data_IF_000363093005
#
_entry.id   IF_000363093005
#
_cell.length_a   1.000
_cell.length_b   1.000
_cell.length_c   1.000
_cell.angle_alpha   90.00
_cell.angle_beta   90.00
_cell.angle_gamma   90.00
#
_symmetry.space_group_name_H-M   'P 1'
#
loop_
_entity.id
_entity.type
_entity.pdbx_description
1 polymer ?
#
# COMPACT_ATOMS: atom_id res chain seq x y z
N UNK A 1 8.18 -9.70 14.13
CA UNK A 1 8.43 -9.26 12.81
C UNK A 1 7.10 -10.22 12.43
N UNK A 2 5.62 -9.75 12.82
CA UNK A 2 4.62 -10.37 12.51
C UNK A 2 3.76 -9.46 11.55
N UNK A 3 3.71 -9.28 10.05
CA UNK A 3 2.89 -8.51 9.23
C UNK A 3 1.35 -8.94 9.32
N UNK A 4 0.40 -8.19 9.05
CA UNK A 4 -0.86 -8.94 9.04
C UNK A 4 -1.96 -7.79 8.64
N UNK A 5 -2.39 -8.61 7.79
CA UNK A 5 -3.18 -7.96 6.92
C UNK A 5 -4.67 -8.49 7.18
N UNK A 6 -5.82 -7.72 7.21
CA UNK A 6 -7.36 -7.90 7.69
C UNK A 6 -8.53 -6.92 6.80
N UNK A 7 -9.42 -8.23 6.63
CA UNK A 7 -10.17 -7.32 6.21
C UNK A 7 -11.42 -7.53 7.34
N UNK A 8 -11.23 -7.39 8.27
CA UNK A 8 -12.33 -7.48 9.59
C UNK A 8 -12.78 -8.92 10.21
N UNK A 9 -12.86 -10.11 9.07
CA UNK A 9 -12.82 -11.19 9.21
C UNK A 9 -12.29 -12.29 9.33
N UNK A 10 -11.50 -12.20 7.99
CA UNK A 10 -10.00 -13.42 7.99
C UNK A 10 -8.79 -12.32 7.82
N UNK A 11 -7.95 -12.67 9.01
CA UNK A 11 -6.46 -12.56 9.11
C UNK A 11 -5.39 -13.04 8.31
N UNK A 12 -4.83 -12.87 7.42
CA UNK A 12 -3.69 -13.60 6.94
C UNK A 12 -2.41 -12.75 7.11
N UNK A 13 -1.31 -13.64 7.34
CA UNK A 13 0.04 -13.30 7.91
C UNK A 13 1.19 -13.71 6.57
N UNK A 14 1.12 -12.72 5.91
CA UNK A 14 2.73 -12.40 5.15
C UNK A 14 4.01 -12.31 5.50
N UNK A 15 5.20 -13.06 4.62
CA UNK A 15 5.75 -13.01 5.54
C UNK A 15 6.52 -11.99 5.13
N UNK A 16 6.63 -11.16 4.03
CA UNK A 16 7.23 -9.84 4.20
C UNK A 16 6.41 -8.86 3.49
N UNK A 17 6.27 -7.64 3.28
CA UNK A 17 6.15 -6.44 2.36
C UNK A 17 7.34 -6.17 1.98
N UNK A 18 7.45 -6.23 0.74
CA UNK A 18 8.91 -5.47 -0.07
C UNK A 18 8.38 -4.25 -0.03
N UNK A 19 9.37 -3.80 -0.32
CA UNK A 19 9.49 -2.04 -1.08
C UNK A 19 9.06 -0.86 0.00
N UNK A 20 9.03 -0.86 0.76
CA UNK A 20 7.99 0.00 1.43
C UNK A 20 8.20 1.29 0.86
N UNK A 21 7.72 1.90 -0.22
CA UNK A 21 7.59 2.98 -0.24
C UNK A 21 6.13 4.00 -0.59
N UNK A 22 5.70 4.41 0.28
CA UNK A 22 4.68 4.80 -0.11
C UNK A 22 4.71 6.43 -0.21
N UNK A 23 4.11 6.84 -1.44
CA UNK A 23 4.06 8.21 -1.82
C UNK A 23 2.49 8.93 -1.40
N UNK A 24 3.15 10.26 -0.82
CA UNK A 24 1.80 11.41 -0.79
C UNK A 24 1.41 12.53 -1.65
N UNK A 25 0.87 12.80 -2.69
CA UNK A 25 0.85 13.49 -3.84
C UNK A 25 0.40 14.98 -2.44
N UNK A 26 1.43 16.10 -2.98
CA UNK A 26 1.24 17.33 -2.30
C UNK A 26 0.06 18.35 -2.98
N UNK A 27 -0.97 18.92 -2.21
CA UNK A 27 -1.98 19.42 -2.82
C UNK A 27 -1.25 21.30 -2.44
N UNK A 28 -0.22 21.34 -2.23
CA UNK A 28 0.26 22.60 -1.88
C UNK A 28 0.20 23.46 -3.30
N UNK A 29 -0.59 24.03 -3.87
CA UNK A 29 -0.14 24.80 -4.84
C UNK A 29 0.55 26.49 -5.27
N UNK A 30 1.58 26.47 -5.27
CA UNK A 30 2.65 27.80 -5.58
C UNK A 30 2.33 28.25 -7.19
N UNK A 31 1.81 29.21 -7.04
CA UNK A 31 1.33 30.57 -7.70
C UNK A 31 2.29 31.53 -8.05
N UNK A 32 3.13 31.29 -8.93
CA UNK A 32 4.49 32.57 -9.38
C UNK A 32 3.44 33.63 -9.82
N UNK A 33 3.74 34.98 -9.17
CA UNK A 33 3.10 36.17 -9.72
C UNK A 33 4.32 37.10 -10.83
N UNK A 34 3.87 37.47 -11.41
CA UNK A 34 4.69 37.93 -12.81
C UNK A 34 5.16 39.50 -12.21
N UNK A 35 6.42 39.91 -12.00
CA UNK A 35 7.12 41.07 -11.39
C UNK A 35 7.29 40.74 -9.87
N UNK A 36 7.13 40.01 -9.03
CA UNK A 36 7.44 39.70 -7.87
C UNK A 36 8.28 38.57 -7.88
N UNK A 37 9.39 38.41 -6.80
CA UNK A 37 10.08 37.30 -6.53
C UNK A 37 9.30 36.55 -5.46
N UNK A 38 8.74 36.49 -4.57
CA UNK A 38 7.96 35.96 -3.64
C UNK A 38 6.59 35.09 -4.85
N UNK A 39 6.70 33.45 -4.30
CA UNK A 39 5.17 33.39 -5.33
C UNK A 39 4.63 33.41 -3.85
N UNK A 40 3.46 33.17 -4.19
CA UNK A 40 2.24 32.96 -3.53
C UNK A 40 1.76 31.81 -3.85
N UNK A 41 1.85 30.94 -1.75
CA UNK A 41 1.47 29.77 -1.58
C UNK A 41 0.40 28.98 -1.18
N UNK A 42 -0.84 28.65 -1.73
CA UNK A 42 -1.70 27.88 -0.61
C UNK A 42 -1.08 27.23 -0.44
N UNK A 43 -1.28 26.42 1.24
CA UNK A 43 -1.13 24.89 1.83
C UNK A 43 -2.10 24.26 1.97
N UNK A 44 -2.17 23.23 1.41
CA UNK A 44 -3.56 22.30 1.48
C UNK A 44 -2.98 21.09 2.35
N UNK A 45 -3.34 20.18 3.44
CA UNK A 45 -3.11 18.95 3.26
C UNK A 45 -2.87 18.10 2.24
N UNK A 46 -1.51 17.47 2.65
CA UNK A 46 -1.22 16.22 1.47
C UNK A 46 -2.30 15.34 1.13
N UNK A 47 -2.69 14.36 -0.25
CA UNK A 47 -3.36 12.89 -0.01
C UNK A 47 -3.33 12.03 1.08
N UNK A 48 -3.67 11.62 0.94
CA UNK A 48 -3.39 10.17 2.03
C UNK A 48 -2.53 9.17 1.16
N UNK A 49 -1.92 8.40 1.47
CA UNK A 49 -0.65 7.54 1.22
C UNK A 49 -1.39 7.18 -0.18
N UNK A 50 -0.99 6.53 -1.30
CA UNK A 50 -1.02 5.66 -2.72
C UNK A 50 0.23 4.94 -2.93
N UNK A 51 0.03 4.07 -3.84
CA UNK A 51 1.78 3.69 -4.27
C UNK A 51 1.30 1.97 -4.90
N UNK A 52 2.47 1.39 -4.26
CA UNK A 52 2.49 -0.40 -4.96
C UNK A 52 2.82 -0.78 -3.48
N UNK A 53 1.45 -2.21 -3.20
CA UNK A 53 1.87 -3.07 -1.94
C UNK A 53 2.45 -4.10 -2.51
N UNK A 54 3.99 -4.95 -2.24
CA UNK A 54 4.48 -5.81 -2.73
C UNK A 54 4.21 -6.91 -1.71
N UNK A 55 3.97 -7.89 -1.84
CA UNK A 55 3.40 -9.01 -0.29
C UNK A 55 4.20 -10.32 -1.05
N UNK A 56 5.30 -10.41 -0.31
CA UNK A 56 5.70 -12.13 -0.41
C UNK A 56 4.87 -12.76 0.48
N UNK A 57 4.88 -14.25 -0.34
CA UNK A 57 3.96 -15.22 0.84
C UNK A 57 4.70 -16.09 0.59
N UNK A 58 4.72 -16.97 1.23
CA UNK A 58 4.74 -18.56 1.68
C UNK A 58 4.55 -19.51 0.70
N UNK A 59 3.45 -19.46 0.10
CA UNK A 59 2.89 -20.95 -0.76
C UNK A 59 2.37 -20.00 -2.01
N UNK A 60 1.97 -21.11 -2.48
CA UNK A 60 0.51 -20.42 -3.76
C UNK A 60 -0.55 -20.36 -3.13
N UNK A 61 -0.96 -21.17 -2.19
CA UNK A 61 -1.95 -21.55 -1.45
C UNK A 61 -1.97 -19.95 -0.81
N UNK A 62 -1.32 -19.53 -0.01
CA UNK A 62 -1.49 -18.45 0.85
C UNK A 62 -1.20 -17.22 -0.49
N UNK A 63 -0.92 -16.76 -1.23
CA UNK A 63 -0.60 -16.06 -2.39
C UNK A 63 -2.47 -16.09 -2.67
N UNK A 64 -2.52 -16.77 -3.58
CA UNK A 64 -4.06 -17.11 -4.01
C UNK A 64 -5.33 -16.72 -2.96
N UNK A 65 -5.41 -16.48 -1.51
CA UNK A 65 -5.91 -16.06 -0.56
C UNK A 65 -5.67 -15.03 -0.32
N UNK A 66 -4.36 -14.06 -0.80
CA UNK A 66 -4.12 -13.14 -0.17
C UNK A 66 -4.41 -12.25 -1.79
N UNK A 67 -4.47 -12.53 -2.56
CA UNK A 67 -5.23 -11.94 -3.85
C UNK A 67 -7.09 -12.27 -4.19
N UNK A 68 -7.30 -13.28 -3.39
CA UNK A 68 -8.79 -13.29 -3.39
C UNK A 68 -9.06 -12.19 -2.22
N UNK A 69 -8.64 -12.11 -1.27
CA UNK A 69 -8.74 -11.18 0.04
C UNK A 69 -8.79 -9.74 -0.67
N UNK A 70 -7.90 -9.39 -1.68
CA UNK A 70 -7.38 -8.03 -2.21
C UNK A 70 -8.38 -8.01 -3.54
N UNK A 71 -8.96 -8.92 -4.16
CA UNK A 71 -9.32 -8.75 -5.25
C UNK A 71 -11.44 -8.62 -4.48
N UNK A 72 -11.71 -8.64 -3.09
CA UNK A 72 -12.78 -8.91 -2.45
C UNK A 72 -13.14 -7.29 -1.95
N UNK A 73 -12.86 -5.92 -2.66
CA UNK A 73 -13.04 -4.81 -2.67
C UNK A 73 -13.47 -4.45 -1.41
N UNK A 74 -12.92 -4.56 -0.57
CA UNK A 74 -13.19 -4.71 1.18
C UNK A 74 -12.00 -3.49 1.46
N UNK A 75 -12.17 -2.57 2.41
CA UNK A 75 -10.93 -1.99 3.17
C UNK A 75 -10.34 -3.06 4.28
N UNK A 76 -9.33 -3.16 3.89
CA UNK A 76 -7.74 -3.73 4.26
C UNK A 76 -7.06 -3.45 5.59
N UNK A 77 -6.75 -3.63 6.55
CA UNK A 77 -6.05 -2.88 7.80
C UNK A 77 -4.91 -3.78 7.30
N UNK A 78 -3.76 -2.98 7.26
CA UNK A 78 -2.47 -3.49 7.33
C UNK A 78 -1.77 -3.02 9.07
N UNK A 79 -1.07 -4.05 9.20
CA UNK A 79 -0.53 -3.68 10.92
C UNK A 79 0.62 -4.39 11.08
N UNK A 80 1.78 -4.29 11.39
CA UNK A 80 3.30 -4.36 11.63
C UNK A 80 3.41 -4.04 13.06
N UNK A 81 4.11 -5.30 13.50
CA UNK A 81 4.59 -5.15 14.97
C UNK A 81 5.97 -4.38 15.19
N UNK A 82 6.98 -4.49 14.10
CA UNK A 82 8.01 -3.46 13.81
C UNK A 82 8.07 -1.93 13.66
N UNK A 83 7.30 -2.12 12.34
CA UNK A 83 7.35 -1.14 11.42
C UNK A 83 6.10 -0.16 12.12
N UNK A 84 5.59 0.00 12.77
CA UNK A 84 4.19 1.10 13.05
C UNK A 84 3.62 1.97 12.25
N UNK A 85 5.03 2.77 11.35
CA UNK A 85 4.96 3.49 10.42
C UNK A 85 4.11 2.93 9.32
N UNK A 86 3.99 1.86 9.30
CA UNK A 86 3.73 1.07 8.27
C UNK A 86 2.07 0.54 8.27
N UNK A 87 1.89 0.83 9.19
CA UNK A 87 0.02 0.66 9.67
C UNK A 87 -0.69 1.75 8.98
N UNK A 88 -1.89 0.90 8.78
CA UNK A 88 -2.91 2.16 7.70
C UNK A 88 -3.96 0.90 7.66
N UNK A 89 -5.29 1.47 7.33
CA UNK A 89 -6.19 1.27 6.18
C UNK A 89 -6.44 1.88 5.15
N UNK A 90 -6.18 0.84 3.83
CA UNK A 90 -6.64 0.99 2.86
C UNK A 90 -7.38 -0.19 1.77
N UNK A 91 -7.18 0.57 0.52
CA UNK A 91 -8.07 -0.31 -0.57
C UNK A 91 -7.05 -0.39 -1.35
N UNK A 92 -7.63 -1.49 -2.24
CA UNK A 92 -6.79 -1.89 -3.60
C UNK A 92 -8.02 -1.01 -4.60
N UNK A 93 -7.21 -0.18 -5.14
CA UNK A 93 -7.69 1.02 -6.18
C UNK A 93 -7.17 0.77 -7.79
N UNK A 94 -6.06 -0.72 -7.72
CA UNK A 94 -5.20 -0.47 -9.34
C UNK A 94 -4.98 -1.87 -9.56
N UNK A 95 -4.13 -2.31 -10.12
CA UNK A 95 -3.72 -3.59 -10.53
C UNK A 95 -3.66 -4.66 -9.38
N UNK A 96 -4.11 -5.79 -9.96
CA UNK A 96 -3.57 -6.59 -8.87
C UNK A 96 -3.07 -7.49 -10.15
N UNK A 97 -1.57 -7.93 -9.61
CA UNK A 97 -1.11 -9.03 -10.23
C UNK A 97 -0.19 -10.23 -8.91
N UNK A 98 -0.22 -11.24 -9.50
CA UNK A 98 0.41 -12.69 -9.09
C UNK A 98 1.71 -13.25 -9.36
N UNK A 99 2.65 -13.17 -8.92
CA UNK A 99 4.12 -13.78 -9.95
C UNK A 99 4.70 -14.44 -8.92
N UNK A 100 5.04 -15.60 -9.33
CA UNK A 100 6.20 -16.60 -8.65
C UNK A 100 7.65 -15.92 -8.73
N UNK A 101 8.14 -15.31 -7.51
CA UNK A 101 9.54 -15.06 -7.46
C UNK A 101 10.72 -15.69 -8.28
N UNK A 102 10.91 -15.10 -9.38
CA UNK A 102 12.04 -15.32 -10.16
C UNK A 102 13.73 -15.56 -9.38
N UNK A 103 13.58 -15.43 -7.95
CA UNK A 103 15.25 -15.93 -7.74
C UNK A 103 15.10 -16.57 -7.01
N UNK A 104 13.74 -17.25 -6.43
CA UNK A 104 13.39 -18.48 -5.22
C UNK A 104 13.08 -19.53 -5.61
N UNK A 105 11.90 -19.02 -6.72
CA UNK A 105 11.11 -20.19 -7.28
C UNK A 105 10.11 -20.93 -6.71
N UNK A 106 10.22 -20.65 -5.25
CA UNK A 106 9.60 -21.22 -3.90
C UNK A 106 8.46 -20.38 -3.30
N UNK A 107 8.72 -19.05 -3.39
CA UNK A 107 7.74 -18.02 -3.36
C UNK A 107 7.19 -17.30 -4.26
N UNK A 108 5.84 -16.84 -3.74
CA UNK A 108 4.98 -16.08 -4.61
C UNK A 108 5.35 -14.47 -3.90
N UNK A 109 4.91 -13.72 -5.13
CA UNK A 109 4.46 -11.82 -5.19
C UNK A 109 3.00 -11.53 -4.99
N UNK A 110 2.38 -11.01 -4.27
CA UNK A 110 1.23 -10.71 -4.93
C UNK A 110 1.66 -8.82 -4.36
N UNK A 111 1.10 -8.63 -5.63
CA UNK A 111 1.35 -7.05 -6.33
C UNK A 111 0.02 -6.24 -6.40
N UNK A 112 0.00 -5.17 -5.33
CA UNK A 112 -1.56 -4.45 -5.57
C UNK A 112 -1.39 -3.02 -5.21
N UNK A 113 -1.71 -2.37 -6.04
CA UNK A 113 -1.97 -1.27 -6.13
C UNK A 113 -2.92 -0.10 -5.17
N UNK A 114 -2.65 0.11 -3.87
CA UNK A 114 -3.36 0.75 -2.84
C UNK A 114 -3.65 2.11 -2.81
N UNK A 115 -4.71 2.51 -2.23
CA UNK A 115 -4.93 3.90 -1.53
C UNK A 115 -5.55 3.35 0.05
N UNK A 116 -4.76 4.27 0.68
CA UNK A 116 -4.74 5.08 2.25
C UNK A 116 -6.09 5.48 2.16
N UNK A 117 -6.80 4.91 3.04
CA UNK A 117 -8.68 5.20 3.44
C UNK A 117 -8.65 5.83 4.95
N UNK A 118 -9.46 6.59 5.27
CA UNK A 118 -9.42 6.99 6.77
C UNK A 118 -10.45 6.23 7.24
N UNK A 119 -10.40 5.56 8.78
CA UNK A 119 -11.03 5.17 9.14
C UNK A 119 -12.94 5.45 9.24
#
# INVERSE_FOLDING_TARGET
MTTTITDGTTTLTPLLVLGWAPARQARTRVHQLLGRPDPDVTLRPHALRAGQLRILCADEVAAAAMEQMHAAGTVLTLADDDVATAAMAYVVSGQLTTELDQVTLLRWVVTADFTEVLP
#
